data_IF_013028884769
#
_entry.id   IF_013028884769
#
_cell.length_a   1.000
_cell.length_b   1.000
_cell.length_c   1.000
_cell.angle_alpha   90.00
_cell.angle_beta   90.00
_cell.angle_gamma   90.00
#
_symmetry.space_group_name_H-M   'P 1'
#
loop_
_entity.id
_entity.type
_entity.pdbx_description
1 polymer ?
#
# COMPACT_ATOMS: atom_id res chain seq x y z
N UNK A 1 -8.58 6.97 -7.43
CA UNK A 1 -9.31 6.03 -8.57
C UNK A 1 -8.50 5.63 -9.81
N UNK A 2 -7.72 7.06 -10.32
CA UNK A 2 -7.40 7.10 -11.43
C UNK A 2 -5.86 6.25 -11.57
N UNK A 3 -5.04 6.35 -10.78
CA UNK A 3 -3.90 4.71 -10.70
C UNK A 3 -4.75 3.84 -10.68
N UNK A 4 -5.62 3.33 -10.46
CA UNK A 4 -6.21 1.92 -10.13
C UNK A 4 -6.59 1.39 -11.47
N UNK A 5 -7.64 2.62 -12.32
CA UNK A 5 -8.08 2.55 -13.50
C UNK A 5 -6.49 2.21 -14.61
N UNK A 6 -5.38 3.39 -14.50
CA UNK A 6 -4.52 3.23 -15.00
C UNK A 6 -3.27 1.71 -15.29
N UNK A 7 -3.51 1.34 -14.18
CA UNK A 7 -2.96 0.16 -13.88
C UNK A 7 -3.57 -1.19 -14.09
N UNK A 8 -4.48 -0.88 -13.75
CA UNK A 8 -5.66 -2.10 -14.24
C UNK A 8 -5.96 -2.45 -15.36
N UNK A 9 -6.35 -1.65 -16.31
CA UNK A 9 -5.73 -1.76 -18.24
C UNK A 9 -4.65 -2.28 -18.84
N UNK A 10 -3.65 -2.19 -17.58
CA UNK A 10 -2.57 -2.51 -18.23
C UNK A 10 -2.41 -4.19 -17.68
N UNK A 11 -3.62 -4.75 -17.01
CA UNK A 11 -3.56 -5.90 -16.23
C UNK A 11 -2.12 -6.33 -14.89
N UNK A 12 -1.84 -5.10 -13.98
CA UNK A 12 -1.04 -5.27 -13.47
C UNK A 12 -2.11 -5.92 -11.71
N UNK A 13 -1.42 -6.49 -11.47
CA UNK A 13 -2.15 -6.96 -9.99
C UNK A 13 -2.33 -6.07 -8.65
N UNK A 14 -3.49 -5.32 -8.81
CA UNK A 14 -3.56 -4.59 -7.49
C UNK A 14 -3.56 -5.39 -6.54
N UNK A 15 -3.19 -5.09 -5.14
CA UNK A 15 -3.57 -5.42 -3.85
C UNK A 15 -4.03 -3.70 -2.88
N UNK A 16 -5.25 -4.14 -2.72
CA UNK A 16 -6.24 -2.81 -1.95
C UNK A 16 -5.72 -2.75 -0.83
N UNK A 17 -5.00 -2.04 0.15
CA UNK A 17 -4.49 -2.13 1.91
C UNK A 17 -5.48 -0.94 2.61
N UNK A 18 -6.89 -1.31 2.77
CA UNK A 18 -7.73 -0.44 3.23
C UNK A 18 -7.29 -0.26 4.98
N UNK A 19 -7.57 0.67 5.90
CA UNK A 19 -7.31 0.64 7.06
C UNK A 19 -8.51 1.05 7.87
N UNK A 20 -9.66 1.38 7.08
CA UNK A 20 -10.56 1.34 7.94
C UNK A 20 -11.98 1.28 6.87
N UNK A 21 -13.36 1.28 6.96
CA UNK A 21 -14.15 0.75 6.22
C UNK A 21 -15.15 1.38 5.13
N UNK A 22 -14.11 2.77 4.74
CA UNK A 22 -14.75 3.84 3.76
C UNK A 22 -13.81 3.99 3.19
N UNK A 23 -12.94 3.21 2.56
CA UNK A 23 -12.40 3.29 1.14
C UNK A 23 -12.65 2.95 0.26
N UNK A 24 -13.33 3.96 -0.81
CA UNK A 24 -14.09 3.61 -2.13
C UNK A 24 -12.92 2.93 -2.76
N UNK A 25 -11.63 2.96 -2.76
CA UNK A 25 -10.50 2.07 -3.77
C UNK A 25 -10.74 0.67 -3.61
N UNK A 26 -11.55 0.41 -2.06
CA UNK A 26 -11.67 -1.01 -2.18
C UNK A 26 -12.78 -2.12 -3.82
N UNK A 27 -13.55 -1.34 -3.98
CA UNK A 27 -14.54 -1.30 -4.65
C UNK A 27 -14.73 -1.65 -6.12
N UNK A 28 -13.46 -1.27 -6.53
CA UNK A 28 -12.70 -1.12 -8.25
C UNK A 28 -12.82 -3.08 -8.80
N UNK A 29 -13.16 -3.26 -9.69
CA UNK A 29 -13.09 -4.20 -10.68
C UNK A 29 -11.79 -4.42 -10.75
N UNK A 30 -10.58 -3.61 -10.61
CA UNK A 30 -9.56 -4.04 -10.82
C UNK A 30 -8.61 -4.55 -9.89
N UNK A 31 -8.86 -4.40 -8.67
CA UNK A 31 -8.29 -4.74 -7.59
C UNK A 31 -8.47 -6.16 -7.89
N UNK A 32 -7.34 -6.98 -7.51
CA UNK A 32 -6.92 -8.21 -7.58
C UNK A 32 -7.18 -9.19 -6.01
N UNK A 33 -6.95 -8.56 -5.42
CA UNK A 33 -6.83 -8.42 -3.76
C UNK A 33 -7.00 -7.61 -2.51
N UNK A 34 -7.56 -7.72 -1.55
CA UNK A 34 -8.15 -7.05 -0.42
C UNK A 34 -7.36 -7.45 0.96
N UNK A 35 -6.84 -6.77 1.58
CA UNK A 35 -6.07 -6.49 2.46
C UNK A 35 -6.46 -5.92 3.98
N UNK A 36 -6.58 -5.87 4.67
CA UNK A 36 -7.24 -4.88 5.85
C UNK A 36 -5.48 -4.71 7.04
N UNK A 37 -5.24 -3.74 6.63
CA UNK A 37 -3.77 -3.37 7.51
C UNK A 37 -4.04 -2.50 8.27
N UNK A 38 -3.10 -2.56 9.86
CA UNK A 38 -3.79 -1.45 10.62
C UNK A 38 -3.39 -0.32 10.40
N UNK A 39 -4.13 0.88 11.13
CA UNK A 39 -4.15 2.23 11.17
C UNK A 39 -2.48 2.93 11.07
N UNK A 40 -1.97 3.42 9.59
CA UNK A 40 -0.71 3.95 9.69
C UNK A 40 -0.39 4.90 10.69
N UNK A 41 -1.26 5.95 10.87
CA UNK A 41 -0.84 6.97 12.14
C UNK A 41 -1.20 6.30 13.34
N UNK A 42 -2.78 5.37 13.87
CA UNK A 42 -2.51 5.29 15.01
C UNK A 42 -2.14 4.13 15.56
N UNK A 43 -1.40 2.85 14.62
CA UNK A 43 -1.04 2.03 15.11
C UNK A 43 0.29 1.59 14.02
N UNK A 44 1.39 2.81 13.66
CA UNK A 44 2.13 3.14 13.03
C UNK A 44 3.38 1.89 12.95
N UNK A 45 3.74 1.27 14.16
CA UNK A 45 4.82 0.38 14.32
C UNK A 45 4.04 -1.17 13.72
N UNK A 46 3.07 -1.25 13.94
CA UNK A 46 2.66 -2.27 13.36
C UNK A 46 2.07 -2.56 11.90
N UNK A 47 1.45 -1.18 11.15
CA UNK A 47 1.28 -0.95 10.10
C UNK A 47 2.79 -1.47 9.17
N UNK A 48 3.94 -1.25 9.85
CA UNK A 48 5.04 -0.97 8.75
C UNK A 48 5.71 -2.89 9.12
N UNK A 49 5.17 -3.04 10.51
CA UNK A 49 5.77 -4.82 10.57
C UNK A 49 4.84 -5.99 9.85
N UNK A 50 3.58 -5.00 10.17
CA UNK A 50 2.75 -6.11 8.86
C UNK A 50 3.26 -5.86 7.25
N UNK A 51 3.61 -4.80 6.89
CA UNK A 51 4.41 -4.79 5.63
C UNK A 51 6.04 -5.53 5.55
N UNK A 52 6.53 -5.59 6.57
CA UNK A 52 8.06 -6.01 6.62
C UNK A 52 7.27 -7.84 6.47
N UNK A 53 6.42 -8.41 7.57
CA UNK A 53 6.44 -9.71 7.36
C UNK A 53 5.64 -9.95 6.16
N UNK A 54 4.82 -9.39 5.38
CA UNK A 54 4.55 -10.14 3.81
C UNK A 54 5.57 -9.03 3.27
N UNK A 55 6.75 -9.15 3.01
CA UNK A 55 7.47 -8.78 1.65
C UNK A 55 7.73 -9.90 1.49
N UNK A 56 7.78 -11.39 1.86
CA UNK A 56 8.12 -12.18 0.48
C UNK A 56 6.78 -12.36 -0.23
N UNK A 57 5.80 -12.00 0.06
CA UNK A 57 4.34 -12.87 -0.24
C UNK A 57 4.75 -11.60 -1.37
N UNK A 58 4.78 -9.98 -1.55
CA UNK A 58 4.69 -9.29 -2.11
C UNK A 58 5.66 -8.43 -2.71
N UNK A 59 6.88 -9.58 -3.09
CA UNK A 59 7.98 -9.27 -3.11
C UNK A 59 8.50 -8.74 -4.87
N UNK A 60 9.13 -7.68 -5.02
CA UNK A 60 9.02 -6.58 -6.24
C UNK A 60 7.80 -5.84 -6.28
N UNK A 61 6.63 -5.97 -5.32
CA UNK A 61 5.88 -4.97 -5.61
C UNK A 61 6.17 -3.13 -5.23
N UNK A 62 5.70 -2.69 -6.13
CA UNK A 62 5.37 -1.35 -6.00
C UNK A 62 4.49 -0.51 -4.54
N UNK A 63 4.62 0.23 -3.65
CA UNK A 63 3.74 1.17 -2.63
C UNK A 63 3.37 2.35 -3.40
N UNK A 64 2.40 2.62 -3.37
CA UNK A 64 1.61 3.60 -3.53
C UNK A 64 0.65 3.92 -2.55
N UNK A 65 1.16 4.99 -2.05
CA UNK A 65 0.33 5.74 -0.63
C UNK A 65 -0.51 6.38 -1.64
N UNK A 66 -2.21 6.37 -1.05
CA UNK A 66 -3.67 6.97 -1.23
C UNK A 66 -4.04 8.03 -0.90
N UNK A 67 -2.96 8.62 0.34
CA UNK A 67 -3.68 9.38 1.39
C UNK A 67 -2.30 9.52 2.57
N UNK A 68 -2.61 10.76 3.14
CA UNK A 68 -1.57 11.59 3.68
C UNK A 68 -0.84 10.34 5.13
N UNK A 69 -2.01 9.71 5.95
CA UNK A 69 -1.26 9.20 7.09
C UNK A 69 -0.69 8.09 6.40
N UNK A 70 -0.88 7.26 5.49
CA UNK A 70 -0.09 6.24 5.12
C UNK A 70 1.58 7.10 4.09
N UNK A 71 1.09 8.16 3.86
CA UNK A 71 2.45 8.77 2.98
C UNK A 71 3.45 8.86 4.26
N UNK A 72 3.19 9.74 5.28
CA UNK A 72 3.79 9.77 6.20
C UNK A 72 4.57 8.66 6.95
N UNK A 73 3.54 7.95 7.36
CA UNK A 73 4.42 6.65 8.11
C UNK A 73 5.32 6.06 6.74
N UNK A 74 5.15 6.15 5.52
CA UNK A 74 6.05 5.48 4.71
C UNK A 74 7.14 5.71 4.42
N UNK A 75 7.19 7.28 4.19
CA UNK A 75 8.19 8.21 4.31
C UNK A 75 9.39 8.17 5.63
N UNK A 76 8.81 8.07 6.83
CA UNK A 76 9.24 8.07 8.25
C UNK A 76 10.29 6.59 8.10
N UNK A 77 9.49 5.38 7.35
CA UNK A 77 10.52 4.35 7.65
C UNK A 77 10.60 3.78 6.00
N UNK A 78 11.24 4.76 5.51
CA UNK A 78 11.29 4.24 3.73
C UNK A 78 12.67 3.55 4.23
N UNK A 79 14.08 3.91 4.54
CA UNK A 79 15.40 3.08 4.81
C UNK A 79 14.78 1.64 4.65
N UNK A 80 13.97 1.14 5.28
CA UNK A 80 13.33 -0.25 5.67
C UNK A 80 12.83 -0.63 4.73
N UNK A 81 11.68 0.05 4.39
CA UNK A 81 10.72 -0.58 3.35
C UNK A 81 11.53 -0.52 2.09
N UNK A 82 12.23 0.36 1.49
CA UNK A 82 12.90 0.00 0.44
C UNK A 82 13.56 -0.76 0.07
N UNK A 83 14.19 -1.97 0.97
CA UNK A 83 14.80 -3.18 1.54
C UNK A 83 14.10 -4.29 0.34
N UNK A 84 12.49 -3.59 0.58
CA UNK A 84 11.67 -5.14 0.36
C UNK A 84 10.61 -4.60 -0.48
N UNK A 85 10.17 -3.40 -1.09
CA UNK A 85 10.03 -2.97 -2.36
C UNK A 85 10.09 -1.77 -2.83
N UNK A 86 9.52 -1.21 -4.02
CA UNK A 86 9.69 -0.26 -4.74
C UNK A 86 8.19 1.01 -3.87
N UNK A 87 9.21 1.73 -3.58
CA UNK A 87 8.38 2.95 -2.72
C UNK A 87 7.83 4.24 -4.09
N UNK A 88 7.20 4.53 -4.29
CA UNK A 88 6.84 5.93 -4.31
C UNK A 88 7.50 7.31 -4.06
N UNK A 89 8.67 7.82 -4.72
CA UNK A 89 9.38 8.38 -3.89
C UNK A 89 8.72 10.47 -4.33
N UNK A 90 7.60 10.62 -3.64
CA UNK A 90 7.35 12.04 -3.21
C UNK A 90 8.36 12.80 -2.94
N UNK A 91 9.13 14.01 -3.76
CA UNK A 91 10.46 14.51 -3.08
C UNK A 91 9.87 15.70 -3.41
#
# INVERSE_FOLDING_TARGET
LGVIRALGNKKIHIVAMPYGKSDFAQVSKYVSEKVTVPHPRLEEEQFIDFLISNSNRWKGAFIIETDDNSAVSIAKHKNELSKHYFLASLH
#
